data_IF_927382802611
#
_entry.id   IF_927382802611
#
_cell.length_a   1.000
_cell.length_b   1.000
_cell.length_c   1.000
_cell.angle_alpha   90.00
_cell.angle_beta   90.00
_cell.angle_gamma   90.00
#
_symmetry.space_group_name_H-M   'P 1'
#
loop_
_entity.id
_entity.type
_entity.pdbx_description
1 polymer ?
#
# COMPACT_ATOMS: atom_id res chain seq x y z
N UNK A 1 16.55 -14.36 40.34
CA UNK A 1 16.03 -14.41 40.38
C UNK A 1 14.85 -15.14 39.30
N UNK A 2 14.90 -15.94 39.18
CA UNK A 2 14.66 -17.07 37.92
C UNK A 2 13.07 -16.63 36.66
N UNK A 3 13.77 -15.99 35.51
CA UNK A 3 11.89 -15.93 35.10
C UNK A 3 11.50 -17.25 35.22
N UNK A 4 10.10 -17.05 35.71
CA UNK A 4 9.19 -18.40 35.84
C UNK A 4 7.81 -17.80 34.64
N UNK A 5 8.00 -18.66 33.29
CA UNK A 5 7.25 -18.33 32.23
C UNK A 5 6.37 -19.22 32.80
N UNK A 6 4.99 -18.65 32.59
CA UNK A 6 3.67 -19.42 33.10
C UNK A 6 3.08 -19.15 31.94
N UNK A 7 2.08 -19.94 31.71
CA UNK A 7 0.67 -20.48 30.65
C UNK A 7 0.10 -18.83 30.60
N UNK A 8 0.15 -18.09 29.74
CA UNK A 8 -0.25 -16.85 29.60
C UNK A 8 -1.87 -17.68 28.96
N UNK A 9 -3.00 -17.52 29.75
CA UNK A 9 -4.62 -17.82 29.70
C UNK A 9 -5.01 -16.49 29.47
N UNK A 10 -6.45 -16.59 29.62
CA UNK A 10 -7.54 -15.58 29.25
C UNK A 10 -7.10 -14.58 30.31
N UNK A 11 -6.80 -14.46 31.64
CA UNK A 11 -6.59 -13.28 32.30
C UNK A 11 -5.58 -12.58 32.87
N UNK A 12 -4.53 -12.74 31.63
CA UNK A 12 -3.37 -11.72 30.77
C UNK A 12 -3.59 -11.29 29.64
N UNK A 13 -5.12 -11.31 29.10
CA UNK A 13 -5.56 -10.80 27.88
C UNK A 13 -5.51 -9.29 28.51
N UNK A 14 -5.01 -8.44 27.21
CA UNK A 14 -4.98 -6.74 27.59
C UNK A 14 -5.61 -6.06 26.31
N UNK A 15 -6.52 -5.35 26.06
CA UNK A 15 -6.73 -4.52 24.89
C UNK A 15 -6.06 -3.14 25.39
N UNK A 16 -4.83 -2.64 24.47
CA UNK A 16 -3.82 -1.57 24.89
C UNK A 16 -4.24 -0.29 23.77
N UNK A 17 -4.75 0.67 24.02
CA UNK A 17 -5.51 1.85 23.38
C UNK A 17 -4.53 3.30 24.12
N UNK A 18 -4.28 3.47 22.59
CA UNK A 18 -3.50 4.33 22.47
C UNK A 18 -4.05 5.80 22.87
N UNK A 19 -3.58 7.14 23.68
CA UNK A 19 -4.01 8.25 23.37
C UNK A 19 -4.04 8.81 21.45
N UNK A 20 -4.61 10.20 21.72
CA UNK A 20 -4.99 10.33 20.43
C UNK A 20 -3.42 10.53 19.98
N UNK A 21 -3.09 9.96 18.82
CA UNK A 21 -1.60 10.12 18.19
C UNK A 21 -1.28 11.24 16.92
N UNK A 22 -0.86 11.48 16.02
CA UNK A 22 -0.30 12.41 15.92
C UNK A 22 0.60 11.61 14.57
N UNK A 23 1.02 11.98 13.08
CA UNK A 23 1.91 11.03 12.42
C UNK A 23 3.42 11.00 12.92
N UNK A 24 3.23 12.06 13.56
CA UNK A 24 4.89 11.90 14.41
C UNK A 24 5.59 10.96 15.49
N UNK A 25 3.70 10.67 15.42
CA UNK A 25 3.87 9.38 16.63
C UNK A 25 4.06 8.42 16.40
N UNK A 26 4.30 7.84 15.04
CA UNK A 26 4.26 6.57 14.64
C UNK A 26 5.10 5.67 15.35
N UNK A 27 7.19 6.53 15.41
CA UNK A 27 7.71 6.12 15.47
C UNK A 27 7.98 5.35 17.16
N UNK A 28 7.05 6.47 18.20
CA UNK A 28 6.69 5.74 19.36
C UNK A 28 5.88 4.49 19.58
N UNK A 29 4.98 4.62 18.24
CA UNK A 29 3.42 3.52 18.67
C UNK A 29 4.64 2.15 18.21
N UNK A 30 5.91 2.66 17.26
CA UNK A 30 6.87 1.22 17.09
C UNK A 30 7.30 0.60 18.06
N UNK A 31 7.94 2.05 18.92
CA UNK A 31 8.59 1.52 19.89
C UNK A 31 7.59 0.71 20.95
N UNK A 32 6.35 1.42 21.51
CA UNK A 32 5.67 0.60 22.56
C UNK A 32 5.26 -0.97 21.94
N UNK A 33 5.44 -0.92 20.39
CA UNK A 33 4.83 -2.34 19.94
C UNK A 33 6.36 -3.35 20.17
N UNK A 34 7.48 -2.71 19.83
CA UNK A 34 8.52 -3.38 20.33
C UNK A 34 8.82 -3.87 21.97
N UNK A 35 8.36 -2.96 22.68
CA UNK A 35 8.08 -3.12 24.31
C UNK A 35 7.54 -4.35 25.00
N UNK A 36 6.43 -3.99 23.99
CA UNK A 36 5.35 -4.90 24.64
C UNK A 36 5.67 -6.74 23.95
N UNK A 37 6.62 -6.87 22.78
CA UNK A 37 7.08 -7.88 22.45
C UNK A 37 8.15 -8.44 23.24
N UNK A 38 8.94 -7.45 23.64
CA UNK A 38 10.28 -7.97 24.20
C UNK A 38 9.67 -8.10 25.82
N UNK A 39 8.76 -7.15 26.55
CA UNK A 39 8.30 -8.23 27.68
C UNK A 39 7.42 -9.50 27.57
N UNK A 40 7.31 -10.20 26.17
CA UNK A 40 6.77 -11.36 26.16
C UNK A 40 5.39 -11.74 25.78
N UNK A 41 4.92 -10.08 25.28
CA UNK A 41 3.65 -10.16 24.87
C UNK A 41 3.44 -10.83 23.69
N UNK A 42 2.53 -11.82 23.08
CA UNK A 42 1.87 -12.48 21.67
C UNK A 42 0.83 -12.06 21.45
N UNK A 43 0.65 -12.11 20.12
CA UNK A 43 -1.36 -11.84 19.78
C UNK A 43 -1.13 -13.34 18.97
N UNK A 44 -2.53 -13.79 18.99
CA UNK A 44 -3.45 -15.18 18.72
C UNK A 44 -4.45 -14.54 17.81
N UNK A 45 -5.24 -15.97 17.48
CA UNK A 45 -6.13 -15.07 15.70
C UNK A 45 -7.21 -14.45 17.26
N UNK A 46 -7.50 -14.52 18.08
CA UNK A 46 -8.53 -13.74 18.88
C UNK A 46 -8.39 -11.84 18.36
N UNK A 47 -6.95 -12.06 18.60
CA UNK A 47 -6.02 -10.32 18.55
C UNK A 47 -6.71 -10.02 17.57
N UNK A 48 -6.96 -8.36 17.28
CA UNK A 48 -7.25 -7.74 15.94
C UNK A 48 -7.06 -6.59 16.32
N UNK A 49 -6.34 -5.43 15.48
CA UNK A 49 -6.00 -4.12 15.44
C UNK A 49 -6.98 -3.32 15.44
N UNK A 50 -7.67 -2.19 15.98
CA UNK A 50 -8.30 -1.06 15.37
C UNK A 50 -7.63 0.10 15.16
N UNK A 51 -7.68 1.03 14.02
CA UNK A 51 -7.44 1.94 13.58
C UNK A 51 -8.39 2.74 13.42
N UNK A 52 -8.05 4.12 14.73
CA UNK A 52 -9.41 4.85 14.68
C UNK A 52 -8.84 6.49 14.20
N UNK A 53 -9.45 7.15 12.99
CA UNK A 53 -9.29 8.59 12.32
C UNK A 53 -10.03 9.19 12.82
N UNK A 54 -10.12 10.64 13.22
CA UNK A 54 -10.92 11.52 13.35
C UNK A 54 -11.70 12.26 12.46
N UNK A 55 -12.80 11.54 12.58
CA UNK A 55 -13.99 11.89 11.97
C UNK A 55 -14.88 13.44 11.70
N UNK A 56 -14.01 14.46 12.68
CA UNK A 56 -14.79 15.50 12.25
C UNK A 56 -14.69 16.11 11.29
N UNK A 57 -13.25 16.20 10.78
CA UNK A 57 -13.07 16.86 9.25
C UNK A 57 -13.87 16.46 8.01
N UNK A 58 -14.57 15.66 8.31
CA UNK A 58 -15.35 15.26 7.16
C UNK A 58 -16.51 15.51 6.33
N UNK A 59 -16.99 15.78 5.39
CA UNK A 59 -18.46 15.72 5.29
C UNK A 59 -19.20 14.86 4.63
N UNK A 60 -20.44 14.59 4.42
CA UNK A 60 -21.38 13.22 4.25
C UNK A 60 -20.45 12.93 2.76
N UNK A 61 -20.08 13.99 1.54
CA UNK A 61 -19.39 13.43 0.22
C UNK A 61 -18.22 12.50 0.46
N UNK A 62 -17.41 12.88 1.61
CA UNK A 62 -16.11 12.52 1.70
C UNK A 62 -15.86 10.88 2.67
N UNK A 63 -17.03 10.62 3.34
CA UNK A 63 -17.51 9.83 3.77
C UNK A 63 -18.02 9.05 2.88
N UNK A 64 -18.89 9.37 1.69
CA UNK A 64 -19.35 8.38 0.92
C UNK A 64 -18.43 8.23 0.25
N UNK A 65 -17.09 8.80 -0.17
CA UNK A 65 -15.73 8.88 -1.24
C UNK A 65 -15.06 7.36 -0.74
N UNK A 66 -14.97 7.82 0.90
CA UNK A 66 -14.12 6.46 1.47
C UNK A 66 -14.80 4.88 1.49
N UNK A 67 -16.49 4.61 1.71
CA UNK A 67 -17.10 4.23 1.24
C UNK A 67 -16.87 3.41 0.03
N UNK A 68 -16.94 4.03 -0.86
CA UNK A 68 -16.76 3.80 -2.27
C UNK A 68 -15.20 3.79 -2.70
N UNK A 69 -14.25 3.95 -2.43
CA UNK A 69 -12.91 4.19 -2.51
C UNK A 69 -12.56 2.32 -1.39
N UNK A 70 -13.00 2.69 -0.52
CA UNK A 70 -12.98 1.02 0.17
C UNK A 70 -13.72 -0.18 -0.63
N UNK A 71 -14.92 -0.09 -1.24
CA UNK A 71 -16.00 -0.80 -1.72
C UNK A 71 -14.93 -1.49 -2.82
N UNK A 72 -14.50 -0.32 -3.79
CA UNK A 72 -13.90 -0.72 -5.13
C UNK A 72 -12.45 -1.57 -5.06
N UNK A 73 -11.98 -1.21 -3.55
CA UNK A 73 -10.21 -1.88 -3.51
C UNK A 73 -10.89 -2.85 -2.60
N UNK A 74 -11.50 -3.52 -2.14
CA UNK A 74 -12.17 -4.44 -1.17
C UNK A 74 -11.21 -5.32 -1.30
N UNK A 75 -11.38 -6.16 -2.28
CA UNK A 75 -10.77 -8.03 -2.47
C UNK A 75 -9.65 -7.58 -2.32
N UNK A 76 -8.72 -6.95 -2.96
CA UNK A 76 -7.25 -6.29 -2.85
C UNK A 76 -6.92 -6.30 -1.54
N UNK A 77 -7.74 -5.67 -0.39
CA UNK A 77 -7.61 -5.20 0.46
C UNK A 77 -7.47 -6.12 1.68
N UNK A 78 -8.59 -7.28 1.18
CA UNK A 78 -8.65 -8.26 2.53
C UNK A 78 -7.41 -9.46 2.38
N UNK A 79 -6.83 -9.45 0.73
CA UNK A 79 -6.07 -10.09 0.39
C UNK A 79 -4.31 -9.79 1.02
N UNK A 80 -4.84 -8.19 0.85
CA UNK A 80 -3.13 -7.90 1.62
C UNK A 80 -2.62 -7.88 2.87
N UNK A 81 -4.41 -7.39 3.41
CA UNK A 81 -4.21 -7.75 5.07
C UNK A 81 -3.85 -9.25 5.68
N UNK A 82 -4.26 -9.86 4.83
CA UNK A 82 -4.58 -11.75 4.83
C UNK A 82 -5.66 -11.90 6.06
N UNK A 83 -6.84 -11.33 6.28
CA UNK A 83 -7.94 -10.90 6.31
C UNK A 83 -8.42 -12.37 7.17
N UNK A 84 -8.17 -13.30 8.25
CA UNK A 84 -8.96 -14.52 8.44
C UNK A 84 -10.39 -14.77 7.99
N UNK A 85 -10.15 -16.02 7.35
CA UNK A 85 -11.47 -16.18 6.78
C UNK A 85 -12.85 -15.76 7.86
N UNK A 86 -12.42 -16.51 9.06
CA UNK A 86 -13.86 -16.33 10.25
C UNK A 86 -13.98 -14.68 10.69
N UNK A 87 -12.88 -14.33 10.96
CA UNK A 87 -12.91 -12.69 11.13
C UNK A 87 -13.38 -11.68 10.10
N UNK A 88 -13.31 -12.17 8.53
CA UNK A 88 -14.04 -11.63 7.70
C UNK A 88 -15.85 -12.35 7.68
N UNK A 89 -15.91 -13.33 7.93
CA UNK A 89 -17.53 -13.48 7.81
C UNK A 89 -18.11 -12.95 9.45
N UNK A 90 -17.67 -12.74 10.70
CA UNK A 90 -17.61 -12.32 11.78
C UNK A 90 -17.87 -10.90 12.09
N UNK A 91 -16.68 -10.70 11.89
CA UNK A 91 -16.20 -9.42 12.92
C UNK A 91 -15.27 -7.84 12.20
N UNK A 92 -15.25 -8.93 10.89
CA UNK A 92 -14.80 -7.31 9.71
C UNK A 92 -15.47 -7.71 8.45
N UNK A 93 -16.83 -8.02 8.49
CA UNK A 93 -17.47 -7.86 7.07
C UNK A 93 -17.02 -6.50 5.85
N UNK A 94 -17.13 -7.54 4.97
CA UNK A 94 -17.04 -6.61 3.62
C UNK A 94 -18.24 -5.57 3.69
N UNK A 95 -18.32 -4.76 2.56
CA UNK A 95 -19.32 -3.71 2.83
C UNK A 95 -20.57 -4.00 2.54
N UNK A 96 -21.66 -3.57 3.36
CA UNK A 96 -23.27 -4.32 2.95
C UNK A 96 -23.35 -4.01 1.70
N UNK A 97 -24.04 -4.52 0.69
CA UNK A 97 -24.18 -4.22 -1.00
C UNK A 97 -25.28 -3.17 -0.93
N UNK A 98 -26.66 -3.82 0.32
CA UNK A 98 -27.06 -2.62 0.07
C UNK A 98 -27.48 -1.47 0.50
N UNK A 99 -26.82 -0.91 1.69
CA UNK A 99 -26.37 -0.05 1.71
C UNK A 99 -25.10 1.22 0.92
N UNK A 100 -23.94 -0.42 0.55
CA UNK A 100 -23.72 1.08 -0.60
C UNK A 100 -24.53 1.42 -1.73
N UNK A 101 -25.23 0.15 -2.84
CA UNK A 101 -26.28 0.99 -3.29
C UNK A 101 -27.02 1.95 -3.04
N UNK A 102 -27.68 1.95 -2.05
CA UNK A 102 -28.46 3.48 -1.55
C UNK A 102 -27.74 4.44 -0.69
N UNK A 103 -26.47 4.45 -0.58
CA UNK A 103 -25.95 5.58 -0.73
C UNK A 103 -25.42 5.80 -1.82
N UNK A 104 -25.19 5.48 -2.90
CA UNK A 104 -24.76 5.76 -4.17
C UNK A 104 -25.76 6.23 -4.56
N UNK A 105 -27.47 5.63 -4.69
CA UNK A 105 -28.76 6.11 -5.02
C UNK A 105 -28.94 7.55 -5.00
N UNK A 106 -28.95 7.56 -3.38
CA UNK A 106 -29.17 8.59 -2.53
C UNK A 106 -28.77 9.65 -2.68
N UNK A 107 -27.40 9.58 -2.32
CA UNK A 107 -25.99 10.77 -2.38
C UNK A 107 -26.29 11.71 -1.12
N UNK A 108 -26.33 11.22 -0.01
CA UNK A 108 -27.06 12.06 0.70
C UNK A 108 -25.76 13.12 1.19
N UNK A 109 -26.24 14.53 1.76
CA UNK A 109 -25.99 15.94 1.51
C UNK A 109 -25.30 15.26 3.25
N UNK A 110 -25.87 15.00 3.99
CA UNK A 110 -25.42 15.38 5.45
C UNK A 110 -24.97 14.31 6.68
N UNK A 111 -24.48 13.96 7.46
CA UNK A 111 -23.45 13.10 8.00
C UNK A 111 -24.68 11.85 8.80
N UNK A 112 -25.79 12.60 9.30
CA UNK A 112 -27.58 12.08 9.75
C UNK A 112 -27.94 11.16 8.03
N UNK A 113 -28.26 11.71 7.21
CA UNK A 113 -28.08 11.10 6.28
C UNK A 113 -27.45 9.86 5.68
N UNK A 114 -26.53 9.22 5.95
CA UNK A 114 -25.42 8.33 6.03
C UNK A 114 -25.76 7.42 7.48
N UNK A 115 -25.50 8.02 8.47
CA UNK A 115 -26.40 7.34 9.46
C UNK A 115 -27.71 6.62 9.72
N UNK A 116 -28.77 7.09 8.54
CA UNK A 116 -29.80 6.48 8.51
C UNK A 116 -29.87 5.48 7.70
N UNK A 117 -29.16 5.32 6.69
CA UNK A 117 -29.09 4.67 5.52
C UNK A 117 -28.37 3.13 6.51
N UNK A 118 -27.17 3.48 7.35
CA UNK A 118 -25.86 3.14 7.97
C UNK A 118 -26.70 2.31 9.20
N UNK A 119 -27.56 2.50 9.49
CA UNK A 119 -28.62 1.67 10.58
C UNK A 119 -30.15 0.81 10.23
N UNK A 120 -30.23 1.19 8.53
CA UNK A 120 -31.36 0.71 8.05
C UNK A 120 -32.41 1.04 8.34
N UNK A 121 -32.98 2.33 9.64
CA UNK A 121 -33.66 2.98 9.92
C UNK A 121 -33.83 3.50 11.55
N UNK A 122 -33.55 2.60 11.98
CA UNK A 122 -33.58 2.96 13.87
C UNK A 122 -32.19 3.18 14.63
N UNK A 123 -32.16 4.84 14.70
CA UNK A 123 -30.28 5.26 15.31
C UNK A 123 -30.16 4.59 16.38
N UNK A 124 -28.70 3.75 16.07
CA UNK A 124 -28.07 2.77 17.23
C UNK A 124 -26.67 3.52 17.19
N UNK A 125 -26.72 5.39 17.22
CA UNK A 125 -25.87 6.02 18.02
C UNK A 125 -24.89 5.90 18.91
N UNK A 126 -26.64 5.81 20.06
CA UNK A 126 -25.76 5.23 21.20
C UNK A 126 -25.55 4.18 21.81
N UNK A 127 -25.50 3.20 21.27
CA UNK A 127 -25.17 2.13 21.62
C UNK A 127 -23.49 1.60 21.37
N UNK A 128 -22.91 0.90 22.46
CA UNK A 128 -21.68 0.54 22.75
C UNK A 128 -21.31 -0.63 21.90
N UNK A 129 -22.23 -1.77 21.96
CA UNK A 129 -22.59 -2.66 20.63
C UNK A 129 -23.32 -3.09 19.86
N UNK A 130 -23.61 -2.26 18.71
CA UNK A 130 -24.28 -2.36 17.83
C UNK A 130 -23.92 -3.21 16.35
N UNK A 131 -24.64 -4.36 16.17
CA UNK A 131 -24.30 -5.10 15.19
C UNK A 131 -23.74 -4.24 13.59
N UNK A 132 -24.20 -3.10 13.58
CA UNK A 132 -23.49 -2.52 12.51
C UNK A 132 -22.14 -2.27 12.69
N UNK A 133 -21.31 -2.66 13.84
CA UNK A 133 -20.11 -2.46 13.89
C UNK A 133 -19.02 -3.32 12.65
N UNK A 134 -19.75 -4.52 12.52
CA UNK A 134 -18.70 -5.61 12.45
C UNK A 134 -18.45 -5.72 10.92
N UNK A 135 -17.88 -4.39 10.03
CA UNK A 135 -17.29 -4.58 8.99
C UNK A 135 -15.99 -3.65 8.97
N UNK A 136 -15.14 -3.99 8.14
CA UNK A 136 -14.13 -3.54 7.82
C UNK A 136 -13.69 -2.27 8.08
N UNK A 137 -14.69 -1.21 7.09
CA UNK A 137 -14.74 0.18 7.64
C UNK A 137 -16.03 0.49 8.35
N UNK A 138 -15.69 1.05 9.25
CA UNK A 138 -16.94 0.69 10.61
C UNK A 138 -17.72 2.31 10.37
N UNK A 139 -18.68 2.34 9.92
CA UNK A 139 -19.25 3.75 10.22
C UNK A 139 -19.72 4.30 11.65
N UNK A 140 -20.39 2.79 11.82
CA UNK A 140 -21.26 3.34 13.60
C UNK A 140 -19.70 3.71 14.80
N UNK A 141 -18.55 3.86 14.37
CA UNK A 141 -17.94 4.74 15.27
C UNK A 141 -17.76 5.91 14.95
N UNK A 142 -18.08 6.79 13.38
CA UNK A 142 -18.01 7.88 13.10
C UNK A 142 -19.28 8.43 13.96
N UNK A 143 -20.84 7.70 14.10
CA UNK A 143 -21.98 8.51 15.07
C UNK A 143 -21.19 8.23 16.20
N UNK A 144 -20.99 6.96 16.69
CA UNK A 144 -20.95 6.94 18.01
C UNK A 144 -19.40 7.53 18.75
N UNK A 145 -18.83 7.41 18.31
CA UNK A 145 -17.09 8.33 18.93
C UNK A 145 -16.84 9.51 18.11
N UNK A 146 -17.09 9.81 17.17
CA UNK A 146 -16.74 11.13 16.01
C UNK A 146 -15.52 10.67 15.24
N UNK A 147 -15.00 9.23 15.06
CA UNK A 147 -13.96 8.62 14.42
C UNK A 147 -14.55 7.80 13.04
N UNK A 148 -13.81 7.64 12.04
CA UNK A 148 -13.55 6.55 11.39
C UNK A 148 -13.06 5.23 11.81
N UNK A 149 -13.60 4.00 12.18
CA UNK A 149 -12.84 2.73 12.19
C UNK A 149 -12.74 1.57 11.30
N UNK A 150 -11.19 1.54 10.95
CA UNK A 150 -10.60 0.38 10.27
C UNK A 150 -10.52 -0.59 11.20
N UNK A 151 -11.36 -1.86 11.03
CA UNK A 151 -11.01 -3.33 11.86
C UNK A 151 -10.53 -4.55 11.19
N UNK A 152 -9.79 -4.36 9.66
CA UNK A 152 -9.58 -5.41 8.54
C UNK A 152 -8.42 -6.48 9.05
N UNK A 153 -7.45 -5.64 10.46
CA UNK A 153 -5.72 -5.73 10.72
C UNK A 153 -5.90 -6.83 11.53
N UNK A 154 -5.46 -8.42 11.72
CA UNK A 154 -4.71 -9.11 12.23
C UNK A 154 -3.97 -8.77 13.47
N UNK A 155 -4.44 -8.94 14.59
CA UNK A 155 -3.54 -9.20 15.77
C UNK A 155 -1.57 -9.08 15.11
N UNK A 156 -0.76 -8.10 15.57
CA UNK A 156 0.31 -8.03 14.95
C UNK A 156 0.82 -7.55 16.27
N UNK A 157 2.41 -8.10 16.79
CA UNK A 157 3.12 -7.23 17.79
C UNK A 157 4.78 -6.85 16.24
N UNK A 158 4.64 -6.75 15.00
CA UNK A 158 5.15 -6.35 14.27
C UNK A 158 4.91 -4.93 14.02
N UNK A 159 6.19 -4.06 14.29
CA UNK A 159 5.77 -2.78 14.37
C UNK A 159 6.37 -1.83 12.67
N UNK A 160 6.96 -2.90 11.79
CA UNK A 160 7.11 -2.58 10.64
C UNK A 160 5.27 -2.74 9.92
N UNK A 161 4.56 -3.57 10.37
CA UNK A 161 2.96 -4.08 9.98
C UNK A 161 2.33 -2.62 10.95
N UNK A 162 2.52 -1.99 12.02
CA UNK A 162 1.86 -1.42 12.42
C UNK A 162 1.53 -0.23 11.70
N UNK A 163 2.93 0.59 11.49
CA UNK A 163 3.51 1.45 10.56
C UNK A 163 2.46 1.39 9.38
N UNK A 164 2.78 0.31 8.42
CA UNK A 164 2.34 0.19 7.44
C UNK A 164 0.52 0.44 7.26
N UNK A 165 -0.43 -0.32 8.11
CA UNK A 165 -1.67 -0.15 8.97
C UNK A 165 -1.95 1.25 8.76
N UNK A 166 -1.22 1.71 9.61
CA UNK A 166 -1.27 3.43 9.98
C UNK A 166 -1.19 4.35 8.90
N UNK A 167 -0.15 4.12 8.45
CA UNK A 167 0.06 5.61 6.75
C UNK A 167 -1.04 4.15 5.75
N UNK A 168 -1.72 3.73 5.87
CA UNK A 168 -2.30 3.01 4.55
C UNK A 168 -3.59 3.56 5.16
N UNK A 169 -4.09 3.46 6.51
CA UNK A 169 -5.70 4.38 6.84
C UNK A 169 -5.57 5.86 6.50
N UNK A 170 -4.13 6.21 7.33
CA UNK A 170 -4.22 7.59 6.43
C UNK A 170 -4.30 8.12 5.17
N UNK A 171 -3.73 7.54 4.59
CA UNK A 171 -3.53 7.84 2.77
C UNK A 171 -4.88 7.64 2.38
N UNK A 172 -5.88 6.20 2.70
CA UNK A 172 -7.16 6.04 1.94
C UNK A 172 -8.10 7.08 2.22
N UNK A 173 -7.87 7.81 3.83
CA UNK A 173 -8.53 8.66 4.37
C UNK A 173 -8.28 9.95 3.57
N UNK A 174 -6.82 10.14 3.32
CA UNK A 174 -6.53 11.65 2.60
C UNK A 174 -7.22 11.23 1.61
N UNK A 175 -6.93 10.25 0.26
CA UNK A 175 -7.85 10.32 -0.41
C UNK A 175 -8.90 10.61 -0.74
N UNK A 176 -10.10 10.02 0.17
CA UNK A 176 -11.43 10.28 0.63
C UNK A 176 -11.69 11.55 0.52
N UNK A 177 -10.98 12.62 1.41
CA UNK A 177 -10.90 13.73 2.47
C UNK A 177 -10.92 14.88 0.93
N UNK A 178 -9.95 14.26 -0.11
CA UNK A 178 -9.19 15.28 -0.80
C UNK A 178 -10.09 15.29 -2.51
N UNK A 179 -10.67 14.35 -2.43
CA UNK A 179 -11.20 13.78 -4.04
C UNK A 179 -12.47 14.25 -4.26
N UNK A 180 -12.87 14.93 -5.27
CA UNK A 180 -14.13 14.88 -5.68
C UNK A 180 -15.13 14.27 -5.48
N UNK A 181 -14.71 12.94 -6.12
CA UNK A 181 -15.98 11.44 -5.94
C UNK A 181 -15.35 10.46 -6.32
N UNK A 182 -15.22 9.48 -5.76
CA UNK A 182 -15.14 7.86 -6.04
C UNK A 182 -16.28 7.30 -6.69
N UNK A 183 -15.56 6.38 -7.37
CA UNK A 183 -16.70 5.01 -8.05
C UNK A 183 -16.63 4.14 -6.79
N UNK A 184 -18.10 3.56 -6.75
CA UNK A 184 -17.75 2.16 -6.24
C UNK A 184 -17.63 1.14 -6.35
N UNK A 185 -16.99 1.07 -8.02
CA UNK A 185 -16.87 -0.45 -8.91
C UNK A 185 -15.88 -1.25 -8.74
N UNK A 186 -15.85 -2.62 -8.15
CA UNK A 186 -14.92 -3.37 -7.74
C UNK A 186 -14.07 -3.94 -8.94
N UNK A 187 -12.56 -3.47 -8.38
CA UNK A 187 -11.87 -3.52 -9.46
C UNK A 187 -11.12 -5.16 -9.47
N UNK A 188 -11.60 -5.44 -11.04
CA UNK A 188 -11.23 -7.21 -11.07
C UNK A 188 -9.73 -7.11 -11.82
N UNK A 189 -8.56 -7.63 -11.40
CA UNK A 189 -7.29 -7.28 -12.17
C UNK A 189 -6.98 -8.67 -12.36
N UNK A 190 -5.94 -9.30 -13.27
CA UNK A 190 -5.15 -9.80 -13.42
C UNK A 190 -3.99 -10.13 -12.76
N UNK A 191 -3.29 -8.56 -12.57
CA UNK A 191 -2.15 -8.71 -11.65
C UNK A 191 -2.48 -7.92 -10.32
N UNK A 192 -3.11 -8.36 -9.39
CA UNK A 192 -3.53 -7.38 -8.41
C UNK A 192 -2.08 -6.86 -7.74
N UNK A 193 -0.75 -7.56 -7.84
CA UNK A 193 0.23 -7.05 -7.19
C UNK A 193 0.82 -5.84 -8.15
N UNK A 194 0.29 -5.69 -9.00
CA UNK A 194 0.52 -4.49 -10.24
C UNK A 194 -0.17 -3.11 -9.61
N UNK A 195 -1.33 -3.68 -9.69
CA UNK A 195 -2.74 -3.00 -9.84
C UNK A 195 -2.67 -2.59 -8.23
N UNK A 196 -2.17 -2.80 -7.16
CA UNK A 196 -2.40 -2.36 -5.85
C UNK A 196 -1.11 -1.85 -5.87
N UNK A 197 -0.02 -2.06 -6.41
CA UNK A 197 1.11 -0.99 -6.07
C UNK A 197 0.66 0.03 -6.68
N UNK A 198 0.06 0.60 -8.13
CA UNK A 198 -0.12 1.52 -8.29
C UNK A 198 -1.10 2.14 -7.96
N UNK A 199 -1.75 1.81 -6.97
CA UNK A 199 -2.85 2.33 -6.44
C UNK A 199 -2.43 2.77 -5.10
N UNK A 200 -1.16 2.51 -4.14
CA UNK A 200 -0.44 2.94 -3.05
C UNK A 200 0.28 3.82 -3.56
N UNK A 201 1.22 3.98 -5.09
CA UNK A 201 1.85 5.21 -5.53
C UNK A 201 0.59 6.66 -5.55
N UNK A 202 -0.29 6.10 -6.01
CA UNK A 202 -1.59 7.26 -6.00
C UNK A 202 -1.87 8.08 -4.92
N UNK A 203 -2.26 6.98 -3.76
CA UNK A 203 -2.52 7.38 -2.18
C UNK A 203 -0.87 8.17 -1.99
N UNK A 204 -0.16 8.15 -2.43
CA UNK A 204 1.24 9.40 -1.91
C UNK A 204 2.11 8.32 -1.31
N UNK A 205 1.50 7.04 -1.32
CA UNK A 205 2.71 6.43 -0.22
C UNK A 205 4.01 6.27 -1.41
N UNK A 206 5.38 7.43 -1.53
CA UNK A 206 6.08 7.33 -2.73
C UNK A 206 7.45 7.13 -1.73
N UNK A 207 8.42 7.08 -2.17
CA UNK A 207 10.00 7.49 -1.39
C UNK A 207 9.96 6.11 0.10
N UNK A 208 11.21 6.67 0.60
CA UNK A 208 11.59 5.67 1.59
C UNK A 208 10.84 5.60 2.91
N UNK A 209 10.12 6.55 3.48
CA UNK A 209 9.17 6.64 4.40
C UNK A 209 8.02 5.86 4.26
N UNK A 210 7.42 5.10 3.27
CA UNK A 210 6.52 4.48 2.54
C UNK A 210 6.84 3.41 2.53
N UNK A 211 8.59 3.03 2.03
CA UNK A 211 8.74 1.32 1.68
C UNK A 211 8.18 0.67 2.42
N UNK A 212 8.59 0.70 3.99
CA UNK A 212 7.87 -0.33 4.53
C UNK A 212 6.25 -0.59 4.53
N UNK A 213 5.58 0.49 4.29
CA UNK A 213 4.25 0.37 4.26
C UNK A 213 3.75 -0.28 2.54
N UNK A 214 4.92 -0.35 1.56
CA UNK A 214 4.95 -0.43 0.23
C UNK A 214 4.85 -2.62 0.48
N UNK A 215 6.38 -2.58 1.17
CA UNK A 215 6.48 -3.99 1.45
C UNK A 215 5.24 -4.66 2.03
N UNK A 216 4.96 -4.33 3.31
CA UNK A 216 4.04 -5.05 3.93
C UNK A 216 2.23 -5.14 3.00
N UNK A 217 2.16 -4.39 2.47
CA UNK A 217 0.66 -4.18 1.59
C UNK A 217 0.71 -4.93 0.29
N UNK A 218 2.27 -5.22 -0.05
CA UNK A 218 2.05 -6.19 -1.81
C UNK A 218 2.67 -7.20 -1.73
N UNK A 219 3.19 -7.82 0.08
CA UNK A 219 3.39 -9.04 0.14
C UNK A 219 2.75 -10.15 -0.25
N UNK A 220 1.25 -10.37 -0.15
CA UNK A 220 0.28 -11.40 -0.01
C UNK A 220 -0.33 -11.58 -1.22
N UNK A 221 -0.11 -10.18 -2.80
CA UNK A 221 -1.01 -10.49 -3.48
C UNK A 221 0.11 -10.75 -4.69
N UNK A 222 -0.45 -11.72 -5.34
CA UNK A 222 -0.22 -12.47 -6.95
C UNK A 222 0.19 -11.29 -8.13
N UNK A 223 1.38 -11.89 -8.60
CA UNK A 223 1.83 -11.33 -9.90
C UNK A 223 2.70 -10.28 -9.77
N UNK A 224 3.26 -9.95 -11.00
CA UNK A 224 4.61 -8.91 -11.35
C UNK A 224 4.11 -7.70 -10.81
N UNK A 225 5.21 -7.14 -9.85
CA UNK A 225 5.14 -5.68 -9.39
C UNK A 225 5.59 -4.73 -10.61
N UNK A 226 6.09 -4.90 -11.47
CA UNK A 226 6.91 -4.06 -12.96
C UNK A 226 6.10 -3.94 -13.53
N UNK A 227 5.15 -4.59 -14.30
CA UNK A 227 4.19 -4.83 -15.36
C UNK A 227 3.25 -5.10 -15.02
N UNK A 228 2.02 -4.82 -15.66
CA UNK A 228 0.45 -5.12 -15.87
C UNK A 228 0.63 -6.66 -16.47
N UNK A 229 1.10 -6.60 -17.67
CA UNK A 229 0.62 -8.11 -18.21
C UNK A 229 2.25 -8.63 -18.92
N UNK A 230 2.43 -9.97 -19.02
CA UNK A 230 3.51 -10.50 -19.77
C UNK A 230 3.76 -9.87 -20.79
N UNK A 231 3.07 -9.82 -21.41
CA UNK A 231 3.37 -8.87 -23.28
C UNK A 231 3.88 -7.50 -22.80
N UNK A 232 3.69 -7.02 -21.90
CA UNK A 232 5.04 -5.55 -21.74
C UNK A 232 5.99 -5.81 -21.14
N UNK A 233 6.77 -6.81 -20.19
CA UNK A 233 7.54 -6.99 -19.85
C UNK A 233 8.51 -7.92 -21.17
N UNK A 234 7.88 -8.61 -21.79
CA UNK A 234 8.61 -9.27 -23.27
C UNK A 234 8.46 -8.37 -24.29
N UNK A 235 8.07 -6.75 -24.25
CA UNK A 235 8.20 -5.77 -25.39
C UNK A 235 9.47 -5.31 -24.86
N UNK A 236 9.43 -4.94 -23.39
CA UNK A 236 10.44 -4.47 -22.88
C UNK A 236 11.43 -5.28 -22.79
N UNK A 237 11.88 -6.54 -22.96
CA UNK A 237 12.57 -7.29 -22.79
C UNK A 237 13.62 -7.15 -24.51
N UNK A 238 12.56 -7.01 -25.60
CA UNK A 238 13.13 -7.22 -27.21
C UNK A 238 13.14 -5.72 -27.42
N UNK A 239 13.32 -5.01 -27.28
CA UNK A 239 13.43 -3.78 -26.96
C UNK A 239 14.94 -2.40 -26.89
N UNK A 240 15.24 -3.32 -25.14
CA UNK A 240 16.27 -3.65 -24.44
C UNK A 240 17.13 -4.68 -25.40
N UNK A 241 16.48 -5.93 -26.23
CA UNK A 241 17.67 -6.59 -26.75
C UNK A 241 18.43 -5.90 -28.05
N UNK A 242 17.35 -5.02 -28.95
CA UNK A 242 17.50 -4.20 -29.92
C UNK A 242 18.39 -3.23 -29.88
N UNK A 243 18.29 -2.53 -28.77
CA UNK A 243 19.08 -1.56 -28.13
C UNK A 243 20.24 -1.96 -27.89
N UNK A 244 20.70 -3.18 -27.64
CA UNK A 244 21.93 -3.79 -26.72
C UNK A 244 22.59 -4.06 -28.29
N UNK A 245 21.81 -4.57 -29.56
CA UNK A 245 22.18 -5.21 -30.74
C UNK A 245 22.39 -3.50 -31.59
N UNK A 246 22.11 -2.86 -31.75
CA UNK A 246 22.21 -1.40 -32.54
C UNK A 246 23.90 -0.78 -31.37
N UNK A 247 23.81 -1.13 -30.02
CA UNK A 247 25.13 -0.40 -29.56
C UNK A 247 26.28 -1.58 -29.90
N UNK A 248 26.28 -2.54 -29.91
CA UNK A 248 27.20 -3.45 -30.56
C UNK A 248 27.33 -3.31 -31.77
N UNK A 249 26.27 -2.91 -32.97
CA UNK A 249 26.52 -2.94 -34.07
C UNK A 249 27.59 -1.51 -34.52
N UNK A 250 27.40 -0.13 -33.32
CA UNK A 250 27.67 1.14 -33.71
C UNK A 250 28.75 1.18 -33.03
N UNK A 251 28.84 0.26 -31.98
CA UNK A 251 30.41 -0.13 -31.73
C UNK A 251 31.78 -0.71 -32.14
N UNK A 252 30.78 -1.96 -33.08
CA UNK A 252 31.46 -2.40 -34.43
C UNK A 252 32.13 -1.20 -35.29
N UNK A 253 31.23 -0.88 -35.76
CA UNK A 253 31.29 0.53 -37.01
C UNK A 253 32.40 1.36 -36.81
N UNK A 254 32.68 1.62 -35.15
CA UNK A 254 33.74 2.87 -34.56
C UNK A 254 34.85 1.83 -34.31
N UNK A 255 35.00 0.82 -33.88
CA UNK A 255 36.54 0.58 -33.98
C UNK A 255 36.91 -0.18 -35.29
N UNK A 256 35.88 -1.04 -36.18
CA UNK A 256 36.57 -0.60 -38.29
C UNK A 256 36.93 0.69 -38.68
N UNK A 257 36.39 2.11 -38.38
CA UNK A 257 36.46 3.46 -38.68
C UNK A 257 37.79 3.37 -38.14
N UNK A 258 38.24 3.14 -36.79
CA UNK A 258 39.83 3.26 -36.00
C UNK A 258 40.30 2.51 -36.74
N UNK A 259 40.30 1.46 -36.83
CA UNK A 259 41.08 0.56 -37.46
C UNK A 259 41.68 0.95 -38.76
N UNK A 260 40.33 1.26 -39.49
CA UNK A 260 41.26 1.79 -41.41
C UNK A 260 41.92 3.44 -40.65
N UNK A 261 41.51 4.07 -39.92
CA UNK A 261 42.19 5.12 -39.99
C UNK A 261 43.37 5.27 -39.56
N UNK A 262 43.54 4.11 -38.64
CA UNK A 262 45.09 3.57 -38.38
C UNK A 262 45.83 3.38 -38.71
N UNK A 263 45.70 2.56 -40.35
CA UNK A 263 46.47 1.87 -41.00
C UNK A 263 46.50 2.93 -41.91
N UNK A 264 45.26 3.70 -42.41
CA UNK A 264 45.64 4.76 -43.31
C UNK A 264 46.40 6.00 -42.88
N UNK A 265 47.44 6.04 -42.18
CA UNK A 265 48.39 6.85 -41.01
C UNK A 265 49.35 6.02 -41.20
N UNK A 266 49.56 4.94 -40.58
CA UNK A 266 50.96 3.86 -41.25
C UNK A 266 51.24 4.02 -43.03
N UNK A 267 50.16 3.86 -43.31
CA UNK A 267 50.74 4.05 -44.78
C UNK A 267 51.19 4.94 -45.37
N UNK A 268 50.68 6.17 -44.87
CA UNK A 268 51.29 7.81 -45.07
C UNK A 268 52.81 7.18 -44.60
N UNK A 269 53.41 6.91 -43.71
CA UNK A 269 54.54 7.13 -42.45
C UNK A 269 55.39 6.51 -43.65
N UNK A 270 55.27 5.14 -43.81
CA UNK A 270 55.89 4.32 -44.62
C UNK A 270 56.27 5.21 -46.09
N UNK A 271 55.73 5.69 -47.17
CA UNK A 271 55.70 6.80 -48.06
C UNK A 271 56.86 8.43 -47.86
N UNK A 272 57.37 8.06 -47.41
CA UNK A 272 58.31 9.53 -46.49
C UNK A 272 59.73 9.17 -47.33
N UNK A 273 60.40 9.43 -48.07
CA UNK A 273 61.98 9.63 -48.20
C UNK A 273 62.93 9.53 -47.33
N UNK A 274 63.65 8.69 -47.17
CA UNK A 274 64.56 8.68 -46.56
C UNK A 274 65.87 9.62 -46.78
N UNK A 275 66.04 10.89 -46.02
CA UNK A 275 67.01 11.85 -46.15
C UNK A 275 68.43 11.24 -45.43
N UNK A 276 69.44 10.63 -46.46
CA UNK A 276 70.54 10.33 -45.95
C UNK A 276 71.55 11.86 -45.73
N UNK A 277 71.56 11.73 -44.39
CA UNK A 277 72.81 12.87 -44.79
C UNK A 277 74.53 11.83 -44.86
N UNK A 278 74.82 12.50 -45.75
CA UNK A 278 76.74 12.15 -45.53
C UNK A 278 77.28 13.44 -45.31
N UNK A 279 78.32 13.07 -44.09
CA UNK A 279 78.61 13.85 -43.26
C UNK A 279 80.19 13.92 -43.99
N UNK A 280 80.17 15.44 -44.38
CA UNK A 280 82.27 15.87 -45.01
C UNK A 280 81.92 16.61 -44.14
N UNK A 281 83.36 16.09 -43.61
CA UNK A 281 84.30 16.88 -42.79
C UNK A 281 84.49 17.57 -41.29
#
# INVERSE_FOLDING_TARGET
MGNRKQIADREYSVELVSPICKYEDIEKIQEMVRKLREAGAFSNKSCGIHIHINAAPFEAYQLRNLVNIVAAKENMIYKALQVDSDRERRYCKKIDTDFLEKLNKQKPKTKSGIQKLWYKGSDGSHQHYHDSRYHCLNLHSVFQKGTIEFRAFNGSLHAGKMKAYLQFCMAITAQAYNQRSASPIKTVSENEKYTFRVWLLRLGLIGDEFKTARKHLLDHLEGNIAWKSPEQAEAQKERLRKKREVELSDSQEETIETQNNDMAIDEQEEESPAFTMSMNQ
#
